data_IF_765293162535
#
_entry.id   IF_765293162535
#
_cell.length_a   1.000
_cell.length_b   1.000
_cell.length_c   1.000
_cell.angle_alpha   90.00
_cell.angle_beta   90.00
_cell.angle_gamma   90.00
#
_symmetry.space_group_name_H-M   'P 1'
#
loop_
_entity.id
_entity.type
_entity.pdbx_description
1 polymer ?
#
# COMPACT_ATOMS: atom_id res chain seq x y z
N UNK A 1 9.88 28.01 24.94
CA UNK A 1 10.19 26.76 24.11
C UNK A 1 8.64 26.26 23.77
N UNK A 2 8.63 26.67 22.51
CA UNK A 2 7.23 26.12 21.81
C UNK A 2 7.47 25.04 21.42
N UNK A 3 5.91 24.29 22.34
CA UNK A 3 5.57 22.69 22.04
C UNK A 3 5.35 22.34 20.79
N UNK A 4 6.17 22.55 19.80
CA UNK A 4 5.11 21.96 18.28
C UNK A 4 4.83 20.51 18.56
N UNK A 5 3.81 20.35 18.11
CA UNK A 5 2.74 19.20 18.21
C UNK A 5 2.56 18.85 16.68
N UNK A 6 2.90 17.58 16.54
CA UNK A 6 2.64 17.32 14.69
C UNK A 6 1.70 16.32 14.77
N UNK A 7 0.87 16.68 13.94
CA UNK A 7 -0.46 15.32 13.57
C UNK A 7 0.36 15.23 12.09
N UNK A 8 0.94 14.28 12.29
CA UNK A 8 0.47 13.03 10.27
C UNK A 8 -0.60 12.77 10.09
N UNK A 9 -1.68 13.13 9.00
CA UNK A 9 -2.68 12.64 8.86
C UNK A 9 -2.58 11.73 7.58
N UNK A 10 -2.67 10.36 7.06
CA UNK A 10 -3.15 10.15 5.41
C UNK A 10 -3.63 8.29 5.16
N UNK A 11 -3.42 8.29 4.15
CA UNK A 11 -4.10 6.71 3.84
C UNK A 11 -2.79 6.35 3.57
N UNK A 12 -2.99 4.84 4.11
CA UNK A 12 -1.76 4.36 4.02
C UNK A 12 -2.33 2.22 2.96
N UNK A 13 -1.59 2.12 2.11
CA UNK A 13 -2.07 1.25 0.80
C UNK A 13 -1.14 0.22 1.80
N UNK A 14 -1.92 -0.79 2.45
CA UNK A 14 -1.33 -2.07 2.51
C UNK A 14 -0.83 -2.83 1.22
N UNK A 15 0.01 -3.48 0.64
CA UNK A 15 0.26 -4.74 -0.71
C UNK A 15 -0.99 -5.46 -0.86
N UNK A 16 -1.94 -4.88 -1.20
CA UNK A 16 -2.91 -6.31 -1.80
C UNK A 16 -2.43 -6.52 -2.87
N UNK A 17 -2.31 -7.78 -3.05
CA UNK A 17 -2.55 -8.69 -4.50
C UNK A 17 -3.67 -8.44 -5.10
N UNK A 18 -4.18 -8.28 -6.04
CA UNK A 18 -5.87 -8.61 -6.95
C UNK A 18 -6.62 -9.69 -5.76
N UNK A 19 -7.71 -9.51 -6.02
CA UNK A 19 -8.70 -9.91 -6.55
C UNK A 19 -10.52 -9.58 -6.31
N UNK A 20 -11.09 -9.84 -7.18
CA UNK A 20 -12.28 -9.14 -6.85
C UNK A 20 -13.64 -9.54 -5.93
N UNK A 21 -14.49 -8.59 -4.78
CA UNK A 21 -15.08 -8.61 -4.37
C UNK A 21 -14.97 -8.59 -3.09
N UNK A 22 -16.10 -7.85 -2.03
CA UNK A 22 -16.59 -7.14 -0.83
C UNK A 22 -16.17 -8.35 0.43
N UNK A 23 -15.28 -7.33 1.38
CA UNK A 23 -15.37 -8.36 3.07
C UNK A 23 -13.70 -9.25 2.46
N UNK A 24 -12.51 -8.65 2.46
CA UNK A 24 -11.40 -9.47 2.46
C UNK A 24 -11.10 -9.82 4.06
N UNK A 25 -11.42 -9.28 5.25
CA UNK A 25 -11.26 -10.45 6.40
C UNK A 25 -12.45 -11.25 6.26
N UNK A 26 -13.24 -11.45 5.59
CA UNK A 26 -14.85 -12.55 5.69
C UNK A 26 -15.23 -13.24 4.36
N UNK A 27 -15.27 -13.08 3.40
CA UNK A 27 -15.74 -13.54 2.44
C UNK A 27 -14.89 -13.73 0.97
N UNK A 28 -13.77 -13.76 0.91
CA UNK A 28 -12.68 -14.27 0.24
C UNK A 28 -13.00 -15.52 -0.01
N UNK A 29 -13.89 -16.15 -1.00
CA UNK A 29 -13.70 -17.74 -1.00
C UNK A 29 -14.62 -17.55 -2.15
N UNK A 30 -15.50 -17.26 -3.24
CA UNK A 30 -16.25 -17.27 -3.87
C UNK A 30 -15.67 -16.61 -4.55
N UNK A 31 -14.91 -17.37 -5.94
CA UNK A 31 -14.43 -16.45 -7.26
C UNK A 31 -12.98 -15.87 -7.12
N UNK A 32 -11.63 -16.39 -8.10
CA UNK A 32 -10.81 -15.95 -8.45
C UNK A 32 -9.42 -16.16 -7.22
N UNK A 33 -9.09 -17.33 -7.37
CA UNK A 33 -7.02 -17.20 -7.50
C UNK A 33 -6.37 -16.65 -8.88
N UNK A 34 -5.86 -15.77 -9.17
CA UNK A 34 -4.84 -15.43 -10.08
C UNK A 34 -4.25 -16.47 -10.53
N UNK A 35 -4.39 -16.88 -12.15
CA UNK A 35 -4.19 -17.88 -12.87
C UNK A 35 -2.59 -19.09 -12.16
N UNK A 36 -2.04 -17.89 -11.87
CA UNK A 36 -0.20 -18.60 -11.62
C UNK A 36 -0.48 -19.47 -10.71
N UNK A 37 -0.84 -19.05 -9.58
CA UNK A 37 -1.26 -19.93 -8.32
C UNK A 37 -1.57 -21.28 -8.51
N UNK A 38 -2.86 -20.74 -8.82
CA UNK A 38 -3.97 -22.53 -9.63
C UNK A 38 -3.30 -22.97 -10.09
N UNK A 39 -2.77 -22.46 -10.91
CA UNK A 39 -1.29 -23.07 -12.09
C UNK A 39 0.07 -23.43 -11.84
N UNK A 40 0.27 -23.25 -10.63
CA UNK A 40 1.80 -24.06 -9.87
C UNK A 40 0.68 -24.96 -9.08
N UNK A 41 -0.27 -24.82 -8.26
CA UNK A 41 -0.63 -26.05 -7.46
C UNK A 41 -1.38 -27.06 -8.53
N UNK A 42 -2.24 -26.86 -9.35
CA UNK A 42 -2.68 -27.61 -10.55
C UNK A 42 -1.05 -28.00 -11.07
N UNK A 43 0.13 -27.33 -11.26
CA UNK A 43 1.40 -28.37 -12.09
C UNK A 43 1.88 -28.92 -10.35
N UNK A 44 1.44 -28.41 -9.23
CA UNK A 44 2.19 -29.64 -8.50
C UNK A 44 0.98 -30.76 -8.03
N UNK A 45 -0.31 -30.36 -8.16
CA UNK A 45 -1.51 -31.94 -8.56
C UNK A 45 -0.86 -32.39 -9.76
N UNK A 46 -0.43 -32.53 -10.97
CA UNK A 46 -0.33 -32.72 -12.19
C UNK A 46 0.72 -33.18 -11.87
N UNK A 47 2.08 -32.68 -12.00
CA UNK A 47 3.01 -33.27 -11.76
C UNK A 47 3.50 -34.82 -11.46
N UNK A 48 3.17 -35.01 -9.89
CA UNK A 48 3.31 -36.26 -10.08
C UNK A 48 2.59 -37.09 -11.18
N UNK A 49 1.22 -36.87 -11.89
CA UNK A 49 0.69 -37.55 -12.86
C UNK A 49 1.56 -37.61 -13.90
N UNK A 50 2.10 -36.35 -14.37
CA UNK A 50 3.27 -36.34 -15.46
C UNK A 50 4.40 -37.73 -15.34
N UNK A 51 4.94 -38.15 -13.82
CA UNK A 51 5.76 -38.91 -13.70
C UNK A 51 5.07 -39.80 -13.41
N UNK A 52 4.32 -40.58 -12.86
CA UNK A 52 3.74 -41.18 -12.70
C UNK A 52 2.60 -42.33 -13.43
N UNK A 53 2.04 -41.52 -14.83
CA UNK A 53 1.51 -42.35 -15.24
C UNK A 53 2.12 -43.30 -16.60
N UNK A 54 4.10 -42.71 -16.69
CA UNK A 54 5.18 -43.44 -17.27
C UNK A 54 4.72 -44.27 -16.37
N UNK A 55 5.36 -44.50 -15.62
CA UNK A 55 5.35 -45.65 -14.15
C UNK A 55 4.17 -46.28 -13.91
N UNK A 56 3.10 -46.20 -14.03
CA UNK A 56 1.70 -47.25 -13.81
C UNK A 56 1.92 -47.23 -15.20
N UNK A 57 2.17 -47.05 -16.18
CA UNK A 57 2.60 -48.02 -17.50
C UNK A 57 3.40 -48.71 -17.86
N UNK A 58 4.23 -48.22 -17.31
CA UNK A 58 5.71 -49.35 -16.76
C UNK A 58 5.44 -50.20 -16.09
N UNK A 59 4.51 -49.77 -14.84
CA UNK A 59 4.44 -51.36 -13.64
C UNK A 59 3.01 -51.97 -14.52
N UNK A 60 2.38 -51.79 -15.11
CA UNK A 60 1.41 -52.31 -16.25
C UNK A 60 1.94 -53.18 -16.80
N UNK A 61 2.89 -52.75 -17.72
CA UNK A 61 3.85 -53.03 -19.27
C UNK A 61 4.33 -54.29 -18.33
N UNK A 62 5.00 -54.30 -17.11
CA UNK A 62 5.51 -55.44 -16.13
C UNK A 62 4.93 -56.27 -15.72
N UNK A 63 3.33 -55.74 -14.97
CA UNK A 63 2.34 -57.10 -14.70
C UNK A 63 1.92 -57.71 -15.52
N UNK A 64 1.66 -56.86 -16.89
CA UNK A 64 1.38 -57.77 -17.77
C UNK A 64 2.51 -59.01 -18.32
N UNK A 65 3.62 -59.07 -18.13
CA UNK A 65 4.19 -59.89 -18.44
C UNK A 65 4.35 -60.82 -17.20
N UNK A 66 3.31 -60.48 -16.70
CA UNK A 66 3.43 -61.49 -14.96
C UNK A 66 2.52 -61.10 -13.78
N UNK A 67 1.52 -61.99 -14.05
CA UNK A 67 0.32 -61.92 -13.22
C UNK A 67 -0.02 -61.01 -12.10
N UNK A 68 -0.58 -59.71 -12.22
CA UNK A 68 -0.71 -59.08 -10.47
C UNK A 68 -2.09 -57.82 -10.97
N UNK A 69 -3.01 -58.57 -11.31
CA UNK A 69 -4.75 -58.07 -11.45
C UNK A 69 -4.68 -56.43 -11.50
N UNK A 70 -5.58 -56.35 -12.48
CA UNK A 70 -6.48 -55.17 -12.46
C UNK A 70 -7.27 -54.39 -11.58
N UNK A 71 -7.53 -55.10 -10.79
CA UNK A 71 -7.97 -54.67 -9.26
C UNK A 71 -6.71 -54.03 -8.92
N UNK A 72 -5.74 -54.28 -8.39
CA UNK A 72 -4.52 -53.47 -8.07
C UNK A 72 -4.18 -52.05 -8.67
N UNK A 73 -4.18 -52.05 -9.90
CA UNK A 73 -4.26 -51.00 -10.48
C UNK A 73 -5.25 -49.74 -9.90
N UNK A 74 -6.95 -50.03 -9.91
CA UNK A 74 -7.82 -49.37 -9.74
C UNK A 74 -7.48 -48.86 -8.30
N UNK A 75 -7.27 -50.19 -7.29
CA UNK A 75 -6.98 -49.58 -6.26
C UNK A 75 -5.90 -48.52 -6.00
N UNK A 76 -4.91 -48.83 -6.19
CA UNK A 76 -3.96 -47.14 -6.41
C UNK A 76 -4.31 -45.64 -6.55
N UNK A 77 -4.95 -46.03 -8.07
CA UNK A 77 -5.73 -44.63 -8.61
C UNK A 77 -6.34 -44.49 -7.71
N UNK A 78 -7.49 -44.95 -6.79
CA UNK A 78 -8.63 -44.64 -6.32
C UNK A 78 -7.78 -44.17 -5.04
N UNK A 79 -7.00 -44.79 -4.41
CA UNK A 79 -6.03 -44.31 -3.11
C UNK A 79 -5.13 -42.69 -3.21
N UNK A 80 -5.02 -42.96 -4.68
CA UNK A 80 -4.36 -41.64 -4.77
C UNK A 80 -5.40 -40.45 -4.97
N UNK A 81 -6.24 -40.52 -5.70
CA UNK A 81 -7.50 -39.03 -6.25
C UNK A 81 -7.85 -38.76 -4.34
N UNK A 82 -8.17 -40.36 -3.71
CA UNK A 82 -8.13 -39.75 -2.31
C UNK A 82 -7.38 -38.73 -1.51
N UNK A 83 -5.72 -39.44 -1.56
CA UNK A 83 -4.76 -38.68 -0.95
C UNK A 83 -4.84 -37.42 -1.43
N UNK A 84 -5.01 -37.38 -3.02
CA UNK A 84 -5.02 -35.59 -3.83
C UNK A 84 -5.97 -34.78 -3.36
N UNK A 85 -7.16 -35.54 -3.04
CA UNK A 85 -8.23 -34.51 -2.40
C UNK A 85 -8.18 -34.19 -0.83
N UNK A 86 -7.29 -35.05 -0.08
CA UNK A 86 -6.80 -34.92 1.25
C UNK A 86 -5.43 -33.59 1.33
N UNK A 87 -4.70 -33.81 0.29
CA UNK A 87 -3.42 -32.60 0.18
C UNK A 87 -4.54 -31.45 -0.14
N UNK A 88 -5.24 -31.42 -1.28
CA UNK A 88 -6.14 -30.01 -1.58
C UNK A 88 -6.59 -29.70 -0.20
N UNK A 89 -7.58 -30.23 0.17
CA UNK A 89 -7.84 -29.74 1.22
C UNK A 89 -7.28 -29.49 2.66
N UNK A 90 -6.38 -30.19 2.86
CA UNK A 90 -5.09 -29.59 3.78
C UNK A 90 -4.62 -28.56 3.69
N UNK A 91 -4.34 -28.36 2.14
CA UNK A 91 -3.46 -27.24 1.51
C UNK A 91 -4.53 -25.69 2.03
N UNK A 92 -5.69 -26.16 1.17
CA UNK A 92 -7.23 -24.98 1.66
C UNK A 92 -7.33 -24.96 2.96
N UNK A 93 -7.49 -25.73 3.56
CA UNK A 93 -7.45 -25.38 5.08
C UNK A 93 -6.33 -24.85 5.56
N UNK A 94 -5.06 -25.05 5.67
CA UNK A 94 -3.73 -24.19 6.25
C UNK A 94 -4.18 -22.95 5.47
N UNK A 95 -4.21 -22.39 4.34
CA UNK A 95 -4.38 -21.53 3.70
C UNK A 95 -5.37 -20.56 4.01
N UNK A 96 -6.33 -20.93 4.52
CA UNK A 96 -7.93 -20.22 4.47
C UNK A 96 -7.47 -19.75 6.26
N UNK A 97 -7.02 -21.06 6.79
CA UNK A 97 -6.66 -20.92 8.82
C UNK A 97 -5.29 -19.98 8.39
N UNK A 98 -4.72 -19.73 8.09
CA UNK A 98 -3.20 -18.40 7.83
C UNK A 98 -4.41 -17.14 7.16
N UNK A 99 -5.08 -16.93 6.55
CA UNK A 99 -5.46 -15.53 6.51
C UNK A 99 -6.61 -15.30 7.26
N UNK A 100 -7.11 -15.68 7.65
CA UNK A 100 -8.43 -15.44 8.95
C UNK A 100 -7.07 -14.83 10.33
N UNK A 101 -6.38 -15.34 10.73
CA UNK A 101 -5.86 -15.10 11.43
C UNK A 101 -4.83 -14.10 11.00
N UNK A 102 -4.47 -13.28 9.83
CA UNK A 102 -3.72 -11.92 9.80
C UNK A 102 -4.39 -10.91 9.92
N UNK A 103 -5.79 -10.95 10.08
CA UNK A 103 -6.68 -9.70 10.50
C UNK A 103 -6.52 -9.81 11.63
N UNK A 104 -6.03 -8.82 12.09
CA UNK A 104 -5.94 -8.62 13.53
C UNK A 104 -5.88 -7.13 13.85
N UNK A 105 -6.84 -6.55 14.62
CA UNK A 105 -6.87 -5.15 15.41
C UNK A 105 -5.94 -5.38 16.24
N UNK A 106 -4.79 -4.05 16.58
CA UNK A 106 -4.13 -4.41 17.97
C UNK A 106 -4.66 -2.66 18.53
N UNK A 107 -4.15 -2.85 20.09
CA UNK A 107 -4.16 -2.15 20.71
C UNK A 107 -2.92 -2.34 21.65
N UNK A 108 -1.70 -1.06 21.74
CA UNK A 108 -0.52 -1.20 22.38
C UNK A 108 0.15 -2.94 21.90
N UNK A 109 0.32 -3.91 22.79
CA UNK A 109 0.63 -5.13 22.77
C UNK A 109 -0.36 -6.39 22.78
N UNK A 110 -1.95 -5.85 23.35
CA UNK A 110 -2.54 -6.72 23.09
C UNK A 110 -3.66 -6.63 22.01
N UNK A 111 -3.71 -8.54 21.07
CA UNK A 111 -5.67 -8.24 19.80
C UNK A 111 -6.11 -7.68 21.07
N UNK A 112 -6.82 -7.17 20.24
CA UNK A 112 -8.32 -6.24 20.44
C UNK A 112 -9.39 -7.02 19.91
N UNK A 113 -8.80 -7.34 18.61
CA UNK A 113 -10.22 -7.58 17.33
C UNK A 113 -9.36 -8.90 16.67
N UNK A 114 -10.18 -10.11 16.12
CA UNK A 114 -9.82 -10.69 15.55
C UNK A 114 -10.58 -12.01 14.94
N UNK A 115 -11.01 -12.29 13.37
CA UNK A 115 -10.82 -11.25 12.70
C UNK A 115 -11.05 -10.06 12.85
N UNK A 116 -10.40 -9.24 12.34
CA UNK A 116 -11.25 -7.32 12.64
C UNK A 116 -12.16 -7.12 11.94
N UNK A 117 -13.15 -6.56 11.79
CA UNK A 117 -14.42 -6.38 11.19
C UNK A 117 -14.22 -4.56 10.66
N UNK A 118 -14.64 -4.04 9.18
CA UNK A 118 -14.51 -2.93 8.81
C UNK A 118 -15.70 -2.10 8.91
N UNK A 119 -16.54 -2.63 9.65
CA UNK A 119 -17.73 -1.42 10.31
C UNK A 119 -17.11 -0.53 11.21
N UNK A 120 -17.22 0.67 10.81
CA UNK A 120 -16.91 2.00 12.03
C UNK A 120 -15.73 2.02 12.15
N UNK A 121 -14.66 1.37 11.17
CA UNK A 121 -13.87 1.06 11.39
C UNK A 121 -12.76 2.64 11.41
N UNK A 122 -13.51 3.73 11.09
CA UNK A 122 -12.80 4.87 10.57
C UNK A 122 -13.52 5.73 11.68
N UNK A 123 -14.55 5.56 12.11
CA UNK A 123 -15.12 6.24 13.78
C UNK A 123 -14.11 5.68 14.38
N UNK A 124 -13.66 4.40 14.62
CA UNK A 124 -12.88 4.33 15.70
C UNK A 124 -11.53 4.58 15.52
N UNK A 125 -10.83 4.74 14.39
CA UNK A 125 -9.62 5.45 14.44
C UNK A 125 -9.80 6.81 15.05
N UNK A 126 -10.88 7.13 14.17
CA UNK A 126 -11.26 9.04 14.42
C UNK A 126 -11.46 9.52 16.36
N UNK A 127 -12.17 8.20 17.05
CA UNK A 127 -12.77 8.42 18.46
C UNK A 127 -11.05 8.39 19.19
N UNK A 128 -10.28 7.53 18.71
CA UNK A 128 -8.49 6.83 19.32
C UNK A 128 -7.96 8.18 19.63
N UNK A 129 -8.18 8.92 18.29
CA UNK A 129 -7.18 10.27 17.73
C UNK A 129 -7.52 11.24 18.72
N UNK A 130 -8.88 11.37 18.74
CA UNK A 130 -9.72 12.35 19.90
C UNK A 130 -9.22 12.13 21.31
N UNK A 131 -9.57 11.21 21.85
CA UNK A 131 -9.11 10.42 22.97
C UNK A 131 -7.68 10.78 23.34
N UNK A 132 -6.89 10.70 22.14
CA UNK A 132 -5.58 11.04 22.67
C UNK A 132 -5.23 12.26 22.63
N UNK A 133 -5.57 13.19 22.03
CA UNK A 133 -5.71 14.97 21.80
C UNK A 133 -6.22 15.06 23.41
N UNK A 134 -7.37 14.78 23.88
CA UNK A 134 -7.93 14.71 25.25
C UNK A 134 -7.07 14.33 26.18
N UNK A 135 -6.83 13.94 26.22
CA UNK A 135 -5.66 13.34 27.16
C UNK A 135 -4.17 13.83 27.25
N UNK A 136 -3.94 14.15 26.32
CA UNK A 136 -2.29 14.63 25.71
C UNK A 136 -2.34 16.14 26.43
N UNK A 137 -3.38 17.34 25.79
CA UNK A 137 -4.10 18.13 26.39
C UNK A 137 -3.70 18.58 28.16
N UNK A 138 -4.00 17.46 28.42
CA UNK A 138 -4.09 17.80 30.06
C UNK A 138 -2.31 17.38 30.68
N UNK A 139 -1.76 16.97 29.78
CA UNK A 139 0.17 16.37 30.30
C UNK A 139 0.44 17.80 30.60
N UNK A 140 0.26 18.90 29.38
CA UNK A 140 1.64 19.96 29.14
C UNK A 140 2.73 19.27 28.32
N UNK A 141 2.80 18.27 28.25
CA UNK A 141 3.88 17.74 26.78
C UNK A 141 3.81 17.97 25.33
N UNK A 142 4.72 18.06 24.69
CA UNK A 142 4.14 17.75 23.09
C UNK A 142 3.69 16.37 23.28
N UNK A 143 2.95 16.35 21.81
CA UNK A 143 2.50 15.33 21.76
C UNK A 143 3.28 14.64 19.65
N UNK A 144 3.28 13.28 19.30
CA UNK A 144 3.08 13.05 17.94
C UNK A 144 2.14 12.53 17.85
N UNK A 145 1.15 12.53 17.20
CA UNK A 145 -0.37 11.85 16.37
C UNK A 145 0.05 11.47 15.04
N UNK A 146 0.24 10.28 14.90
CA UNK A 146 0.26 9.85 13.24
C UNK A 146 -0.91 8.89 13.26
N UNK A 147 -2.02 9.58 12.73
CA UNK A 147 -3.43 9.02 12.00
C UNK A 147 -3.23 8.47 10.77
N UNK A 148 -3.20 6.85 10.37
CA UNK A 148 -3.18 6.51 9.71
C UNK A 148 -4.63 5.62 8.83
N UNK A 149 -5.33 6.14 8.03
CA UNK A 149 -6.26 5.69 8.22
C UNK A 149 -6.64 4.36 7.23
N UNK A 150 -7.38 3.30 7.19
CA UNK A 150 -7.30 1.96 6.70
C UNK A 150 -8.03 2.09 5.17
N UNK A 151 -9.22 2.76 5.12
CA UNK A 151 -9.88 3.17 4.06
C UNK A 151 -9.19 3.77 3.30
N UNK A 152 -10.72 3.74 2.28
CA UNK A 152 -10.02 3.52 0.85
C UNK A 152 -9.08 2.80 0.07
N UNK A 153 -8.58 2.23 0.76
CA UNK A 153 -8.10 0.78 -0.27
C UNK A 153 -8.87 -0.15 -0.16
N UNK A 154 -8.51 -1.07 -0.67
CA UNK A 154 -9.61 -2.08 -0.93
C UNK A 154 -9.39 -3.11 0.30
N UNK A 155 -10.87 -3.74 1.00
CA UNK A 155 -12.12 -3.25 0.47
C UNK A 155 -12.60 -1.97 0.99
N UNK A 156 -12.98 -1.01 0.37
CA UNK A 156 -13.42 0.38 0.30
C UNK A 156 -14.69 0.14 1.40
N UNK A 157 -14.97 1.05 2.56
CA UNK A 157 -16.26 0.78 3.17
C UNK A 157 -16.09 2.37 4.06
N UNK A 158 -17.33 2.62 3.95
CA UNK A 158 -18.18 3.50 5.02
C UNK A 158 -19.06 3.47 5.91
N UNK A 159 -19.33 4.07 7.10
CA UNK A 159 -19.99 3.53 8.22
C UNK A 159 -22.03 3.92 7.95
N UNK A 160 -22.49 3.45 8.71
CA UNK A 160 -23.98 3.52 8.21
C UNK A 160 -24.41 5.23 7.93
N UNK A 161 -23.35 6.32 8.98
CA UNK A 161 -23.57 7.84 9.45
C UNK A 161 -23.84 8.43 7.74
N UNK A 162 -22.28 7.56 7.29
CA UNK A 162 -22.26 8.19 5.80
C UNK A 162 -22.43 7.99 4.89
N UNK A 163 -23.24 6.17 4.45
CA UNK A 163 -23.96 5.58 3.65
C UNK A 163 -25.00 6.57 2.80
N UNK A 164 -24.55 6.88 2.26
CA UNK A 164 -26.40 7.54 1.43
C UNK A 164 -27.54 6.12 1.13
N UNK A 165 -28.10 5.93 1.63
CA UNK A 165 -29.13 5.25 1.73
C UNK A 165 -30.46 5.40 0.27
N UNK A 166 -30.23 6.57 0.04
CA UNK A 166 -30.47 7.61 -1.35
C UNK A 166 -29.57 7.92 -2.53
N UNK A 167 -29.32 7.38 -3.74
CA UNK A 167 -29.49 7.43 -4.47
C UNK A 167 -27.77 8.08 -4.96
N UNK A 168 -26.81 7.54 -6.13
CA UNK A 168 -25.91 8.21 -6.94
C UNK A 168 -24.27 7.92 -6.65
N UNK A 169 -24.15 8.07 -5.21
CA UNK A 169 -23.02 8.35 -4.34
C UNK A 169 -21.90 6.75 -4.75
N UNK A 170 -21.11 6.20 -5.04
CA UNK A 170 -19.98 5.54 -4.68
C UNK A 170 -19.53 5.55 -3.23
N UNK A 171 -19.66 4.13 -3.20
CA UNK A 171 -18.77 3.77 -1.59
C UNK A 171 -17.39 4.13 -1.67
N UNK A 172 -16.83 5.19 -2.37
CA UNK A 172 -15.71 5.60 -2.82
C UNK A 172 -16.13 6.56 -2.21
N UNK A 173 -16.92 7.71 -2.84
CA UNK A 173 -17.25 9.25 -2.26
C UNK A 173 -17.49 8.76 -0.98
N UNK A 174 -18.47 8.18 -0.52
CA UNK A 174 -18.92 8.23 1.19
C UNK A 174 -17.89 7.79 2.11
N UNK A 175 -17.03 7.09 2.31
CA UNK A 175 -15.81 6.86 2.70
C UNK A 175 -14.73 7.99 2.61
N UNK A 176 -14.77 8.54 1.54
CA UNK A 176 -13.75 10.09 1.12
C UNK A 176 -14.57 10.88 1.94
N UNK A 177 -15.91 11.01 2.35
CA UNK A 177 -17.04 12.03 3.11
C UNK A 177 -16.15 11.67 4.70
N UNK A 178 -16.38 10.45 4.75
CA UNK A 178 -16.36 9.61 6.36
C UNK A 178 -14.92 10.10 6.73
N UNK A 179 -13.53 10.10 5.90
CA UNK A 179 -12.85 10.50 6.38
C UNK A 179 -12.82 12.33 6.48
N UNK A 180 -12.88 12.89 5.35
CA UNK A 180 -12.88 14.66 5.60
C UNK A 180 -13.57 14.82 6.99
N UNK A 181 -15.16 14.18 7.23
CA UNK A 181 -15.51 14.63 8.40
C UNK A 181 -14.49 14.10 9.51
N UNK A 182 -13.82 13.14 9.74
CA UNK A 182 -12.93 12.51 10.60
C UNK A 182 -12.01 13.45 11.16
N UNK A 183 -10.88 14.28 9.60
CA UNK A 183 -9.89 15.14 9.94
C UNK A 183 -10.66 16.18 10.51
N UNK A 184 -12.00 16.68 9.89
CA UNK A 184 -12.73 17.93 10.70
C UNK A 184 -12.52 17.76 12.08
N UNK A 185 -13.35 16.73 12.26
CA UNK A 185 -13.26 16.46 14.00
C UNK A 185 -11.85 16.32 14.75
N UNK A 186 -10.96 15.75 14.21
CA UNK A 186 -9.57 15.98 14.87
C UNK A 186 -9.34 17.33 15.42
N UNK A 187 -9.38 17.87 14.26
CA UNK A 187 -8.73 19.38 14.17
C UNK A 187 -10.29 20.34 14.92
N UNK A 188 -11.24 20.04 15.08
CA UNK A 188 -12.24 20.59 16.50
C UNK A 188 -11.50 20.13 17.56
N UNK A 189 -11.38 19.09 17.80
CA UNK A 189 -10.75 19.08 19.18
C UNK A 189 -9.36 19.65 19.31
N UNK A 190 -8.63 19.75 18.42
CA UNK A 190 -7.58 20.53 18.22
C UNK A 190 -7.59 21.91 19.06
N UNK A 191 -9.09 22.75 18.25
CA UNK A 191 -9.46 24.15 18.53
C UNK A 191 -10.04 24.00 19.77
N UNK A 192 -10.69 22.91 20.38
CA UNK A 192 -11.42 23.20 21.83
C UNK A 192 -10.86 22.95 22.57
N UNK A 193 -9.25 22.07 22.75
CA UNK A 193 -8.33 21.95 23.65
C UNK A 193 -7.20 23.34 23.26
N UNK A 194 -7.62 24.25 22.37
CA UNK A 194 -6.54 25.53 22.25
C UNK A 194 -5.54 24.99 22.07
N UNK A 195 -5.20 23.96 21.61
CA UNK A 195 -3.95 23.43 20.76
C UNK A 195 -3.50 23.64 19.14
N UNK A 196 -4.70 23.92 18.47
CA UNK A 196 -4.47 24.43 17.59
C UNK A 196 -3.54 25.37 17.01
N UNK A 197 -2.97 26.42 17.40
CA UNK A 197 -2.04 27.47 17.12
C UNK A 197 -0.90 26.96 17.51
N UNK A 198 -0.29 25.73 18.27
CA UNK A 198 1.11 24.86 18.39
C UNK A 198 0.88 24.17 17.70
N UNK A 199 0.25 23.84 16.86
CA UNK A 199 0.05 22.04 16.02
C UNK A 199 0.43 22.32 15.37
N UNK A 200 1.52 21.96 14.15
CA UNK A 200 1.34 21.56 12.81
C UNK A 200 1.03 20.51 12.46
N UNK A 201 -0.08 20.50 11.49
CA UNK A 201 -0.70 19.49 11.34
C UNK A 201 -0.62 19.01 9.04
N UNK A 202 0.30 17.94 9.20
CA UNK A 202 0.24 17.21 7.80
C UNK A 202 -0.36 16.48 7.42
N UNK A 203 -1.03 16.63 6.27
CA UNK A 203 -2.17 15.59 5.38
C UNK A 203 -1.38 15.06 4.56
N UNK A 204 -1.22 13.83 4.21
CA UNK A 204 -0.89 13.68 2.85
C UNK A 204 -1.12 11.78 2.44
N UNK A 205 -0.70 11.20 1.31
CA UNK A 205 -1.05 10.23 1.04
C UNK A 205 0.15 9.21 1.04
N UNK A 206 -0.05 8.08 0.81
CA UNK A 206 1.54 7.25 0.80
C UNK A 206 1.34 6.74 -0.73
N UNK A 207 0.34 6.66 -1.02
CA UNK A 207 0.21 6.68 -3.18
C UNK A 207 -0.82 7.49 -3.44
N UNK A 208 -0.46 7.99 -4.88
CA UNK A 208 -1.79 8.41 -5.50
C UNK A 208 -3.06 7.09 -5.74
N UNK A 209 -4.04 7.79 -6.40
CA UNK A 209 -4.76 6.87 -6.93
C UNK A 209 -4.40 5.75 -7.93
N UNK A 210 -4.92 4.61 -7.13
CA UNK A 210 -4.89 3.49 -8.25
C UNK A 210 -6.55 2.91 -8.96
N UNK A 211 -6.30 3.03 -10.32
CA UNK A 211 -7.32 2.77 -10.85
C UNK A 211 -7.16 1.39 -11.25
N UNK A 212 -8.11 0.79 -10.68
CA UNK A 212 -8.40 -0.89 -10.69
C UNK A 212 -9.62 -1.07 -12.20
N UNK A 213 -9.35 -1.16 -12.73
CA UNK A 213 -10.49 -1.96 -13.74
C UNK A 213 -11.10 -2.47 -13.65
N UNK A 214 -12.29 -2.70 -12.67
CA UNK A 214 -12.79 -3.66 -11.73
C UNK A 214 -13.65 -2.93 -11.15
N UNK A 215 -14.08 -1.45 -11.40
CA UNK A 215 -14.97 -0.93 -11.66
C UNK A 215 -15.66 -1.44 -12.60
N UNK A 216 -16.83 -2.19 -12.02
CA UNK A 216 -17.54 -2.36 -13.53
C UNK A 216 -18.64 -1.33 -14.22
N UNK A 217 -18.41 -0.15 -13.39
CA UNK A 217 -19.43 0.83 -13.76
C UNK A 217 -18.49 2.04 -13.71
N UNK A 218 -17.15 1.95 -14.31
CA UNK A 218 -16.32 2.98 -15.17
C UNK A 218 -16.31 2.45 -16.39
N UNK A 219 -17.40 1.85 -17.08
CA UNK A 219 -16.65 1.93 -18.51
C UNK A 219 -16.08 3.19 -19.48
N UNK A 220 -14.95 3.25 -19.92
CA UNK A 220 -14.38 4.34 -20.89
C UNK A 220 -13.78 3.28 -22.38
N UNK A 221 -14.64 3.96 -23.10
CA UNK A 221 -14.41 3.02 -24.40
C UNK A 221 -12.68 2.64 -24.94
N UNK A 222 -12.59 1.40 -25.33
CA UNK A 222 -11.16 0.62 -26.14
C UNK A 222 -10.61 1.54 -26.97
N UNK A 223 -9.42 1.39 -26.19
CA UNK A 223 -8.02 1.89 -27.18
C UNK A 223 -7.10 1.32 -26.41
N UNK A 224 -7.05 -0.24 -25.98
CA UNK A 224 -6.26 -1.37 -25.29
C UNK A 224 -4.90 -1.09 -25.00
N UNK A 225 -4.43 -0.33 -25.66
CA UNK A 225 -2.98 -1.21 -25.07
C UNK A 225 -2.03 0.68 -24.97
N UNK A 226 -2.69 1.70 -25.41
CA UNK A 226 -2.00 3.37 -24.95
C UNK A 226 -2.93 3.18 -23.30
N UNK A 227 -4.14 2.39 -23.11
CA UNK A 227 -5.05 3.30 -22.17
C UNK A 227 -4.17 2.08 -20.87
N UNK A 228 -3.66 0.93 -20.91
CA UNK A 228 -3.15 0.31 -20.06
C UNK A 228 -1.65 0.85 -19.36
N UNK A 229 -0.71 1.87 -20.39
CA UNK A 229 0.39 2.74 -19.62
C UNK A 229 -0.17 3.65 -19.10
N UNK A 230 -1.67 4.08 -18.89
CA UNK A 230 -2.14 5.26 -18.24
C UNK A 230 -2.67 5.08 -17.01
N UNK A 231 -3.49 3.99 -16.84
CA UNK A 231 -4.06 3.26 -15.32
C UNK A 231 -3.82 3.33 -14.39
N UNK A 232 -1.90 3.27 -14.58
CA UNK A 232 -1.16 2.85 -13.14
C UNK A 232 -1.49 1.55 -12.45
N UNK A 233 -2.47 0.73 -13.09
CA UNK A 233 -2.86 -0.55 -12.47
C UNK A 233 -1.59 -1.59 -12.55
N UNK A 234 -0.49 -0.98 -13.35
CA UNK A 234 0.92 -2.21 -13.57
C UNK A 234 2.10 -1.65 -13.22
N UNK A 235 2.02 -0.30 -12.35
CA UNK A 235 3.07 0.50 -12.45
C UNK A 235 2.74 1.55 -11.53
N UNK A 236 4.00 1.74 -10.21
CA UNK A 236 3.81 2.64 -9.49
C UNK A 236 4.57 3.72 -9.54
N UNK A 237 5.47 3.89 -10.99
CA UNK A 237 5.87 5.00 -11.33
C UNK A 237 5.87 6.09 -11.76
N UNK A 238 4.76 5.94 -12.38
CA UNK A 238 4.01 7.45 -13.16
C UNK A 238 3.65 8.55 -12.28
N UNK A 239 3.69 9.91 -11.94
CA UNK A 239 2.74 10.41 -11.41
C UNK A 239 1.55 10.96 -10.76
N UNK A 240 0.53 9.99 -11.47
CA UNK A 240 -0.49 9.68 -10.68
C UNK A 240 -0.68 8.64 -9.62
N UNK A 241 0.44 8.03 -9.26
CA UNK A 241 0.57 7.22 -8.39
C UNK A 241 1.53 7.33 -7.78
N UNK A 242 2.75 8.30 -7.85
CA UNK A 242 3.68 8.82 -6.77
C UNK A 242 3.51 10.21 -6.25
N UNK A 243 2.79 11.01 -7.11
CA UNK A 243 2.60 12.50 -6.40
C UNK A 243 0.60 12.52 -6.39
N UNK A 244 1.03 12.74 -4.81
CA UNK A 244 0.00 12.93 -3.76
C UNK A 244 -0.34 13.86 -3.44
N UNK A 245 -1.29 14.48 -3.13
CA UNK A 245 -1.86 15.35 -2.28
C UNK A 245 -1.00 15.65 -0.60
N UNK A 246 -0.35 16.72 -0.72
CA UNK A 246 0.03 17.15 0.86
C UNK A 246 -0.02 18.78 0.79
N UNK A 247 -1.06 18.64 2.37
CA UNK A 247 -1.85 19.92 2.88
C UNK A 247 -0.63 20.39 4.16
N UNK A 248 0.00 21.02 4.46
CA UNK A 248 0.56 21.65 5.60
C UNK A 248 -0.18 22.60 6.25
N UNK A 249 -0.45 22.24 7.77
CA UNK A 249 -1.26 23.88 8.54
C UNK A 249 -0.58 24.11 9.85
N UNK A 250 0.10 25.24 10.01
CA UNK A 250 0.39 25.40 11.52
C UNK A 250 -0.14 26.93 11.71
N UNK A 251 -1.04 27.07 12.28
CA UNK A 251 -1.51 28.37 12.44
C UNK A 251 -0.70 29.78 13.00
N UNK A 252 -0.68 30.71 12.57
CA UNK A 252 -0.03 31.68 12.98
C UNK A 252 1.78 31.79 13.13
N UNK A 253 2.27 30.77 12.23
CA UNK A 253 3.44 30.25 11.75
C UNK A 253 3.97 30.02 10.33
N UNK A 254 2.44 29.07 9.63
CA UNK A 254 2.53 29.17 7.76
C UNK A 254 1.84 30.13 7.36
N UNK A 255 2.09 30.71 6.15
CA UNK A 255 1.10 31.77 5.42
C UNK A 255 0.35 30.71 5.20
N UNK A 256 -0.84 31.42 5.10
CA UNK A 256 -2.39 30.97 4.72
C UNK A 256 -2.52 31.07 3.17
N UNK A 257 -3.05 29.80 2.75
CA UNK A 257 -3.20 29.85 0.94
C UNK A 257 -1.97 29.94 0.22
N UNK A 258 -0.24 29.71 0.92
CA UNK A 258 1.02 29.48 0.23
C UNK A 258 0.74 28.09 -1.15
N UNK A 259 1.30 27.89 -1.91
CA UNK A 259 1.01 27.13 -2.80
C UNK A 259 2.74 26.85 -2.95
N UNK A 260 2.88 25.40 -2.42
CA UNK A 260 4.64 25.29 -2.59
C UNK A 260 4.55 24.35 -4.09
N UNK A 261 5.45 24.87 -4.93
CA UNK A 261 6.03 24.30 -6.23
C UNK A 261 7.13 23.10 -6.30
N UNK A 262 7.78 23.77 -5.09
CA UNK A 262 9.16 22.54 -5.19
C UNK A 262 9.15 21.55 -5.13
N UNK A 263 9.27 20.55 -5.66
CA UNK A 263 9.30 19.15 -5.35
C UNK A 263 9.69 18.35 -3.60
N UNK A 264 9.22 17.70 -3.02
CA UNK A 264 9.30 17.63 -1.79
C UNK A 264 8.81 15.72 -1.85
N UNK A 265 9.01 15.12 -0.94
CA UNK A 265 9.05 13.90 -0.95
C UNK A 265 8.40 13.07 1.15
N UNK A 266 7.66 12.00 1.16
CA UNK A 266 7.15 12.01 2.58
C UNK A 266 8.66 11.36 3.45
N UNK A 267 9.66 11.23 2.87
CA UNK A 267 10.90 10.99 3.82
C UNK A 267 11.13 12.60 4.20
N UNK A 268 10.72 13.71 3.83
CA UNK A 268 11.39 15.11 4.00
C UNK A 268 10.48 15.23 5.47
N UNK A 269 9.20 14.29 5.90
CA UNK A 269 8.62 14.36 7.05
C UNK A 269 9.32 14.22 8.32
N UNK A 270 10.75 13.30 8.59
CA UNK A 270 11.31 12.93 9.66
C UNK A 270 12.75 14.21 9.80
N UNK A 271 13.03 14.63 8.90
CA UNK A 271 14.43 15.80 9.19
C UNK A 271 13.47 16.93 9.72
N UNK A 272 12.04 17.52 8.88
CA UNK A 272 11.90 18.12 9.21
C UNK A 272 11.35 18.14 11.01
N UNK A 273 10.75 17.08 11.91
CA UNK A 273 10.43 16.82 13.31
C UNK A 273 11.23 17.31 13.57
N UNK A 274 13.02 16.21 13.60
CA UNK A 274 14.26 16.55 14.42
C UNK A 274 14.23 17.82 14.09
N UNK A 275 14.74 19.12 13.33
CA UNK A 275 14.79 20.14 13.12
C UNK A 275 13.73 21.21 13.79
N UNK A 276 12.57 20.74 13.94
CA UNK A 276 11.28 21.11 14.60
C UNK A 276 11.84 20.87 16.64
N UNK A 277 12.41 19.40 16.41
CA UNK A 277 12.62 19.46 18.03
C UNK A 277 14.53 19.89 18.29
N UNK A 278 15.05 20.43 17.61
CA UNK A 278 16.27 20.95 17.51
C UNK A 278 17.47 20.07 17.91
N UNK A 279 17.07 18.52 16.92
CA UNK A 279 17.93 17.31 16.54
C UNK A 279 18.49 17.58 15.31
N UNK A 280 19.71 17.36 15.14
CA UNK A 280 20.62 17.84 13.94
C UNK A 280 20.06 16.11 13.30
N UNK A 281 19.00 16.26 12.13
CA UNK A 281 19.07 15.51 10.93
C UNK A 281 20.85 14.55 10.64
N UNK A 282 21.37 14.72 10.90
CA UNK A 282 22.99 14.30 10.30
C UNK A 282 22.68 13.52 11.17
N UNK A 283 22.39 13.27 12.12
CA UNK A 283 22.37 11.77 13.43
C UNK A 283 21.74 10.63 12.61
N UNK A 284 20.96 10.56 11.18
CA UNK A 284 19.99 9.55 10.83
C UNK A 284 20.92 9.40 9.45
N UNK A 285 21.46 8.05 8.68
CA UNK A 285 21.34 7.76 7.32
C UNK A 285 19.69 8.39 6.89
N UNK A 286 19.59 9.51 5.92
CA UNK A 286 18.17 9.67 5.62
C UNK A 286 18.26 10.76 4.29
N UNK A 287 17.36 10.68 3.22
CA UNK A 287 17.36 10.70 1.78
C UNK A 287 16.13 12.50 1.87
N UNK A 288 16.16 12.34 2.93
CA UNK A 288 14.75 13.80 3.41
C UNK A 288 16.26 14.77 3.42
N UNK A 289 14.74 15.69 3.24
CA UNK A 289 15.46 17.01 3.32
C UNK A 289 14.25 18.30 4.20
N UNK A 290 14.59 19.03 5.35
CA UNK A 290 13.20 19.18 6.23
C UNK A 290 13.08 20.40 5.14
N UNK A 291 11.31 20.15 5.31
CA UNK A 291 10.24 21.36 4.72
C UNK A 291 10.49 22.54 5.19
N UNK A 292 10.97 22.78 6.32
CA UNK A 292 10.92 24.31 7.02
C UNK A 292 11.05 25.20 6.18
N UNK A 293 12.43 25.20 5.27
CA UNK A 293 12.78 26.23 4.73
C UNK A 293 11.73 26.76 3.43
N UNK A 294 11.02 25.64 2.73
CA UNK A 294 9.77 26.01 1.99
C UNK A 294 8.71 26.46 2.28
N UNK A 295 8.94 25.68 3.51
CA UNK A 295 7.15 25.99 4.21
C UNK A 295 7.12 27.73 5.06
N UNK A 296 8.44 28.17 5.12
CA UNK A 296 8.47 29.50 5.62
C UNK A 296 9.13 30.50 3.93
N UNK A 297 9.09 30.19 3.48
CA UNK A 297 9.04 30.92 2.20
C UNK A 297 8.95 29.76 1.18
N UNK A 298 7.99 29.99 0.39
CA UNK A 298 7.45 29.08 -0.80
C UNK A 298 8.92 29.33 -2.18
N UNK A 299 9.01 30.87 -1.99
CA UNK A 299 10.16 30.75 -3.53
C UNK A 299 11.78 29.98 -3.11
N UNK A 300 12.08 29.72 -1.90
CA UNK A 300 13.11 28.88 -2.13
C UNK A 300 12.88 27.74 -2.70
N UNK A 301 14.19 27.50 -3.62
CA UNK A 301 13.64 26.14 -4.61
C UNK A 301 14.54 24.81 -3.43
N UNK A 302 13.90 23.66 -4.23
CA UNK A 302 14.06 22.73 -3.20
C UNK A 302 15.15 21.66 -3.08
N UNK A 303 15.20 21.26 -1.65
CA UNK A 303 16.70 20.94 -1.43
C UNK A 303 16.84 19.57 -2.16
N UNK A 304 16.22 19.01 -2.62
CA UNK A 304 15.91 17.93 -3.23
C UNK A 304 16.37 18.19 -4.94
N UNK A 305 17.77 18.13 -4.95
CA UNK A 305 18.58 17.86 -7.05
C UNK A 305 17.42 16.77 -7.49
N UNK A 306 17.88 16.02 -6.85
CA UNK A 306 17.11 14.58 -8.06
C UNK A 306 16.42 13.79 -6.62
N UNK A 307 15.22 13.48 -7.45
CA UNK A 307 14.66 12.43 -6.30
C UNK A 307 14.51 10.96 -7.33
N UNK A 308 14.58 9.74 -6.61
CA UNK A 308 15.05 8.56 -7.00
C UNK A 308 13.80 7.88 -6.65
N UNK A 309 13.10 6.98 -8.15
CA UNK A 309 11.48 6.26 -7.88
C UNK A 309 11.47 5.24 -8.29
N UNK A 310 11.88 4.00 -7.01
CA UNK A 310 11.58 2.44 -6.88
C UNK A 310 10.86 2.21 -7.13
N UNK A 311 10.27 0.73 -7.72
CA UNK A 311 9.50 -0.38 -7.83
C UNK A 311 10.07 -1.14 -7.42
N UNK A 312 11.35 -1.53 -7.74
CA UNK A 312 12.01 -3.03 -6.89
C UNK A 312 13.17 -2.35 -6.20
N UNK A 313 13.93 -3.38 -5.74
CA UNK A 313 15.22 -3.24 -4.26
C UNK A 313 16.27 -2.73 -5.15
N UNK A 314 16.65 -3.13 -6.62
CA UNK A 314 17.69 -3.35 -6.79
C UNK A 314 18.04 -1.97 -7.92
N UNK A 315 17.35 -1.28 -8.30
CA UNK A 315 17.56 0.46 -9.23
C UNK A 315 16.36 1.24 -9.35
N UNK A 316 16.43 2.35 -9.12
CA UNK A 316 15.38 2.86 -9.62
C UNK A 316 15.13 2.83 -10.81
N UNK A 317 13.58 3.30 -11.15
CA UNK A 317 13.12 3.00 -11.88
C UNK A 317 12.78 4.40 -12.95
N UNK A 318 12.76 5.40 -12.27
CA UNK A 318 13.00 6.69 -12.68
C UNK A 318 13.49 7.92 -11.63
N UNK A 319 13.84 8.89 -12.28
CA UNK A 319 14.48 10.02 -11.61
C UNK A 319 13.78 11.34 -12.09
N UNK A 320 13.65 11.86 -11.49
CA UNK A 320 12.51 13.53 -11.57
C UNK A 320 13.62 14.58 -10.74
N UNK A 321 14.40 15.24 -11.85
CA UNK A 321 15.20 16.77 -11.84
C UNK A 321 14.72 17.87 -12.24
N UNK A 322 14.40 19.08 -11.42
CA UNK A 322 13.42 20.11 -12.06
C UNK A 322 12.15 19.80 -12.29
N UNK A 323 11.60 20.31 -13.80
CA UNK A 323 10.44 20.03 -14.36
C UNK A 323 10.65 18.71 -14.79
N UNK A 324 11.79 17.94 -15.13
CA UNK A 324 11.86 16.81 -16.12
C UNK A 324 11.86 15.64 -15.06
N UNK A 325 11.52 14.55 -16.01
CA UNK A 325 11.25 13.15 -15.46
C UNK A 325 11.71 12.38 -15.79
N UNK A 326 12.77 11.35 -15.99
CA UNK A 326 13.67 9.93 -16.98
C UNK A 326 12.73 8.93 -16.52
N UNK A 327 12.57 7.94 -17.37
CA UNK A 327 11.72 6.83 -17.10
C UNK A 327 12.02 5.91 -17.61
N UNK A 328 13.18 4.77 -17.09
CA UNK A 328 13.88 3.88 -17.16
C UNK A 328 13.83 2.59 -17.52
N UNK A 329 12.33 2.21 -16.77
CA UNK A 329 11.87 1.08 -16.86
C UNK A 329 10.07 0.86 -17.50
N UNK A 330 9.77 -0.10 -18.37
CA UNK A 330 8.19 0.20 -18.63
C UNK A 330 7.37 -0.79 -17.88
N UNK A 331 6.34 -1.23 -18.06
CA UNK A 331 5.72 -1.47 -17.60
C UNK A 331 5.99 -3.49 -17.35
N UNK A 332 5.77 -3.83 -16.27
CA UNK A 332 6.09 -5.12 -15.68
C UNK A 332 5.09 -6.00 -16.78
N UNK A 333 5.38 -6.77 -17.12
CA UNK A 333 4.55 -7.77 -17.67
C UNK A 333 5.33 -9.54 -17.09
N UNK A 334 5.13 -10.17 -17.12
CA UNK A 334 4.77 -11.69 -16.70
C UNK A 334 6.63 -12.14 -16.40
N UNK A 335 7.33 -11.68 -17.37
CA UNK A 335 8.69 -11.63 -17.40
C UNK A 335 9.49 -11.03 -16.58
N UNK A 336 8.75 -9.63 -15.67
CA UNK A 336 9.50 -8.97 -15.17
C UNK A 336 9.72 -7.60 -15.60
N UNK A 337 10.43 -6.60 -14.72
CA UNK A 337 10.59 -5.30 -15.43
C UNK A 337 11.29 -5.30 -16.84
N UNK A 338 10.92 -4.61 -18.04
CA UNK A 338 11.34 -4.43 -19.00
C UNK A 338 12.20 -3.04 -19.15
N UNK A 339 13.89 -2.91 -18.71
CA UNK A 339 14.32 -1.90 -19.63
C UNK A 339 14.11 -0.95 -21.09
N UNK A 340 13.83 0.05 -20.57
CA UNK A 340 13.55 0.94 -21.80
C UNK A 340 15.02 1.89 -22.38
N UNK A 341 15.10 1.08 -23.62
CA UNK A 341 16.17 1.69 -24.16
C UNK A 341 16.05 2.57 -25.74
N UNK A 342 15.55 3.55 -25.72
CA UNK A 342 15.88 5.01 -25.06
C UNK A 342 15.27 5.08 -23.90
N UNK A 343 15.70 5.61 -23.10
CA UNK A 343 14.47 6.00 -21.57
C UNK A 343 13.39 7.18 -21.79
N UNK A 344 12.50 6.97 -21.31
CA UNK A 344 11.11 8.03 -22.11
C UNK A 344 11.62 9.45 -21.36
N UNK A 345 11.54 10.53 -21.38
CA UNK A 345 12.15 11.63 -21.16
C UNK A 345 10.59 12.68 -21.02
N UNK A 346 10.14 12.99 -19.89
CA UNK A 346 8.91 13.77 -19.33
C UNK A 346 9.14 15.47 -19.37
N UNK A 347 8.91 16.18 -19.52
CA UNK A 347 8.08 17.57 -18.47
C UNK A 347 6.30 17.41 -18.32
N UNK A 348 7.39 16.91 -16.82
CA UNK A 348 6.34 16.79 -15.72
C UNK A 348 5.28 18.39 -15.31
N UNK A 349 5.62 19.29 -15.41
CA UNK A 349 5.11 20.63 -14.64
C UNK A 349 4.08 20.70 -16.28
N UNK A 350 5.02 20.70 -17.36
CA UNK A 350 3.69 21.19 -18.61
C UNK A 350 2.50 19.90 -18.96
N UNK A 351 3.51 18.50 -19.00
CA UNK A 351 2.59 17.20 -19.29
C UNK A 351 2.54 16.43 -17.58
N UNK A 352 1.73 16.97 -16.79
CA UNK A 352 1.72 16.38 -15.77
C UNK A 352 0.83 14.82 -15.94
N UNK A 353 0.03 14.77 -17.05
CA UNK A 353 -0.23 13.31 -17.21
C UNK A 353 0.63 11.91 -17.78
N UNK A 354 1.88 12.57 -18.33
CA UNK A 354 3.24 12.00 -18.69
C UNK A 354 2.73 11.20 -20.16
N UNK A 355 1.96 12.19 -20.73
CA UNK A 355 1.01 11.31 -22.31
C UNK A 355 2.12 11.74 -23.32
N UNK A 356 3.25 12.55 -23.76
CA UNK A 356 3.79 13.11 -24.56
C UNK A 356 5.60 12.85 -24.15
N UNK A 357 6.22 11.61 -24.53
CA UNK A 357 7.49 11.99 -24.04
C UNK A 357 8.01 12.76 -25.13
N UNK A 358 9.13 13.25 -24.65
CA UNK A 358 10.09 14.26 -25.45
C UNK A 358 11.37 13.67 -26.76
N UNK A 359 11.95 14.20 -27.50
CA UNK A 359 12.35 13.59 -28.06
C UNK A 359 13.93 13.17 -27.49
N UNK A 360 14.41 12.34 -27.28
CA UNK A 360 15.90 12.23 -26.43
C UNK A 360 16.89 12.69 -27.43
N UNK A 361 16.94 12.92 -28.95
CA UNK A 361 17.72 13.76 -29.70
C UNK A 361 18.53 15.21 -29.46
N UNK A 362 17.04 15.57 -28.75
CA UNK A 362 16.94 17.41 -28.65
C UNK A 362 17.54 17.47 -26.95
N UNK A 363 17.40 16.21 -26.11
CA UNK A 363 18.14 16.67 -25.04
C UNK A 363 19.27 15.58 -24.58
N UNK A 364 20.41 15.48 -25.31
CA UNK A 364 21.44 14.43 -24.83
C UNK A 364 22.16 14.58 -23.23
N UNK A 365 22.42 16.21 -23.46
CA UNK A 365 22.89 16.66 -22.28
C UNK A 365 22.22 16.75 -21.04
N UNK A 366 20.79 16.79 -21.28
CA UNK A 366 20.07 16.32 -19.85
C UNK A 366 19.74 14.98 -19.44
N UNK A 367 19.83 14.45 -20.47
CA UNK A 367 19.47 12.39 -20.03
C UNK A 367 21.21 12.16 -19.60
N UNK A 368 22.42 12.85 -19.95
CA UNK A 368 23.85 12.21 -19.54
C UNK A 368 23.47 13.05 -18.03
N UNK A 369 23.27 14.42 -17.76
CA UNK A 369 23.26 14.91 -16.18
C UNK A 369 22.17 13.47 -15.42
N UNK A 370 21.44 13.35 -15.96
CA UNK A 370 20.62 12.23 -15.61
C UNK A 370 21.13 10.56 -15.02
N UNK A 371 21.74 10.53 -15.73
CA UNK A 371 22.87 9.14 -16.26
C UNK A 371 23.62 9.17 -14.90
N UNK A 372 24.33 10.33 -15.26
CA UNK A 372 25.44 10.70 -13.92
C UNK A 372 25.05 10.41 -12.65
N UNK A 373 23.77 11.16 -12.24
CA UNK A 373 23.03 11.30 -10.79
C UNK A 373 22.51 10.36 -10.67
N UNK A 374 22.07 9.23 -11.29
CA UNK A 374 21.38 7.78 -11.07
C UNK A 374 22.92 7.09 -10.87
N UNK A 375 24.33 7.41 -11.21
CA UNK A 375 24.95 6.54 -11.33
C UNK A 375 26.02 6.87 -10.11
N UNK A 376 25.93 8.54 -9.76
CA UNK A 376 26.20 8.69 -8.54
C UNK A 376 25.23 8.27 -7.30
N UNK A 377 24.09 8.21 -7.17
CA UNK A 377 23.63 7.66 -5.97
C UNK A 377 23.80 5.74 -5.75
N UNK A 378 23.56 5.08 -6.92
CA UNK A 378 24.34 3.92 -7.05
C UNK A 378 25.18 3.50 -6.20
N UNK A 379 26.18 4.22 -6.15
CA UNK A 379 27.72 4.74 -5.80
C UNK A 379 27.31 4.67 -3.85
N UNK A 380 26.42 5.03 -3.45
CA UNK A 380 26.21 5.83 -2.12
C UNK A 380 25.34 4.29 -1.33
N UNK A 381 25.23 3.71 -2.65
CA UNK A 381 24.68 2.18 -1.59
C UNK A 381 25.10 1.35 -1.34
N UNK A 382 25.80 1.37 -0.12
CA UNK A 382 26.37 0.32 0.81
C UNK A 382 25.45 -1.10 0.27
N UNK A 383 25.73 -1.59 -0.72
CA UNK A 383 25.71 -3.36 -0.30
C UNK A 383 25.96 -3.79 0.55
N UNK A 384 24.81 -4.41 1.77
CA UNK A 384 23.62 -5.18 1.13
C UNK A 384 22.79 -5.57 2.04
N UNK A 385 21.41 -4.89 1.68
CA UNK A 385 20.09 -5.00 2.56
C UNK A 385 19.59 -6.68 1.61
N UNK A 386 19.39 -7.47 2.70
CA UNK A 386 18.82 -8.54 2.65
C UNK A 386 17.51 -7.99 2.42
N UNK A 387 16.67 -8.21 1.30
CA UNK A 387 14.91 -8.25 1.26
C UNK A 387 14.66 -8.64 2.48
N UNK A 388 13.92 -7.69 3.18
CA UNK A 388 12.50 -8.14 4.53
C UNK A 388 11.41 -8.78 3.53
N UNK A 389 11.02 -8.29 1.75
CA UNK A 389 10.05 -9.22 1.57
C UNK A 389 10.55 -10.26 1.34
N UNK A 390 11.14 -10.80 0.72
CA UNK A 390 11.50 -12.51 0.65
C UNK A 390 11.59 -13.52 1.93
N UNK A 391 11.11 -13.31 3.42
CA UNK A 391 11.20 -14.27 3.98
C UNK A 391 10.19 -14.91 3.90
N UNK A 392 9.82 -16.00 4.40
CA UNK A 392 8.99 -17.01 4.15
C UNK A 392 8.01 -16.75 5.38
N UNK A 393 6.61 -17.00 4.74
CA UNK A 393 5.64 -16.79 5.91
C UNK A 393 5.72 -18.32 6.80
N UNK A 394 6.21 -17.68 8.21
CA UNK A 394 6.04 -18.92 9.15
C UNK A 394 4.81 -18.98 9.71
N UNK A 395 3.62 -20.14 9.45
CA UNK A 395 2.30 -20.47 9.65
C UNK A 395 2.59 -20.33 11.56
N UNK A 396 3.62 -20.35 11.91
CA UNK A 396 3.88 -20.40 13.27
C UNK A 396 3.41 -18.77 13.88
N UNK A 397 4.09 -17.86 13.61
CA UNK A 397 4.27 -16.50 14.20
C UNK A 397 2.81 -15.56 13.76
N UNK A 398 1.65 -16.70 13.03
CA UNK A 398 0.86 -15.77 12.94
C UNK A 398 -0.27 -15.52 14.62
N UNK A 399 -0.38 -13.93 14.92
CA UNK A 399 -1.36 -13.89 16.50
C UNK A 399 -2.23 -15.13 16.48
N UNK A 400 -2.94 -14.96 17.55
CA UNK A 400 -3.48 -15.36 18.11
C UNK A 400 -3.96 -14.95 19.30
N UNK A 401 -5.43 -14.24 19.61
CA UNK A 401 -5.92 -13.80 20.55
C UNK A 401 -6.16 -14.98 21.52
N UNK A 402 -6.75 -15.91 21.44
CA UNK A 402 -6.97 -17.14 22.36
C UNK A 402 -6.58 -18.19 21.22
N UNK A 403 -5.67 -18.90 21.56
CA UNK A 403 -4.85 -20.00 20.44
C UNK A 403 -6.43 -21.47 21.75
N UNK A 404 -6.61 -22.13 20.50
CA UNK A 404 -6.45 -22.32 19.20
C UNK A 404 -7.33 -21.89 18.59
N UNK A 405 -8.43 -21.31 19.00
CA UNK A 405 -9.55 -20.57 18.01
C UNK A 405 -9.28 -19.20 17.35
N UNK A 406 -8.28 -18.52 18.10
CA UNK A 406 -8.09 -17.02 17.70
C UNK A 406 -8.98 -15.82 16.85
N UNK A 407 -10.02 -16.38 17.89
CA UNK A 407 -11.29 -15.45 17.85
C UNK A 407 -11.29 -14.37 19.00
N UNK A 408 -11.11 -12.80 18.37
CA UNK A 408 -11.33 -12.11 19.67
C UNK A 408 -12.76 -11.05 19.01
N UNK A 409 -13.78 -11.01 19.86
CA UNK A 409 -14.61 -9.60 19.54
C UNK A 409 -14.19 -8.32 20.18
N UNK A 410 -14.85 -7.43 19.05
CA UNK A 410 -14.46 -6.26 20.18
C UNK A 410 -15.45 -5.58 21.30
N UNK A 411 -14.48 -5.18 22.19
CA UNK A 411 -15.25 -5.58 23.48
C UNK A 411 -15.96 -4.08 23.76
N UNK A 412 -15.77 -2.83 23.02
CA UNK A 412 -15.81 -1.68 23.19
C UNK A 412 -17.32 -1.00 22.73
N UNK A 413 -17.68 -0.19 22.88
CA UNK A 413 -19.15 0.72 22.49
C UNK A 413 -19.08 0.88 21.30
N UNK A 414 -20.05 -0.03 20.47
CA UNK A 414 -20.37 0.50 19.12
C UNK A 414 -21.10 2.09 18.71
N UNK A 415 -21.62 3.06 20.12
CA UNK A 415 -22.25 4.08 19.89
C UNK A 415 -20.91 5.14 19.73
N UNK A 416 -21.26 5.71 18.76
CA UNK A 416 -20.31 6.90 18.31
C UNK A 416 -20.98 8.30 18.50
N UNK A 417 -21.94 8.64 19.26
CA UNK A 417 -22.46 9.81 19.58
C UNK A 417 -21.65 10.99 19.91
N UNK A 418 -20.77 10.32 20.93
CA UNK A 418 -19.72 11.51 21.31
C UNK A 418 -18.82 12.12 20.49
N UNK A 419 -18.88 11.51 19.12
CA UNK A 419 -18.00 12.63 18.08
C UNK A 419 -19.12 13.14 17.52
N UNK A 420 -19.83 13.35 17.43
CA UNK A 420 -21.15 14.35 16.71
C UNK A 420 -21.49 15.47 17.90
N UNK A 421 -21.21 15.22 18.97
CA UNK A 421 -21.60 16.14 19.76
C UNK A 421 -20.27 17.13 20.17
#
# INVERSE_FOLDING_TARGET
>A
MATTYLLVTGLTLGMGFHLRTKHQCMESYKTTSNSQYTWQSVYAFFSPLFYILPCVALVGWFINNGLGNIITVFIVVIAFILYSSILHDVIHFTMDFIQVRSCVLYRNSSIVEQPYTTENMTLRFTRSAVHFLETSSISSKPFFLFVSFMNLNQPVFASRLFSNSNQNTSTYSDALEEIDWSIGRILRTLRERNADNNTLVLFTSATGHHVDESCDSCSVDDDEERDVLRDGSKNYIWERTIRVPAVIRWKGVVTEGQVIRSPVTIMDIMPTVLELLNYSASALPSDGKSLLPVMFNSSEESKHKHIFHYVEVTKPAAVTSGPYKVVYTGIKDDRGPRHLEPPLLFNVETDPEETSPLPNVDHGELLTNFSDALAQHLKTRKNKWHSQLDSRVVPFWFPCANFPHCFQVYDESNDFSDLFD
#
